data_IF_673420630489
#
_entry.id   IF_673420630489
#
_cell.length_a   1.000
_cell.length_b   1.000
_cell.length_c   1.000
_cell.angle_alpha   90.00
_cell.angle_beta   90.00
_cell.angle_gamma   90.00
#
_symmetry.space_group_name_H-M   'P 1'
#
loop_
_entity.id
_entity.type
_entity.pdbx_description
1 polymer ?
#
# COMPACT_ATOMS: atom_id res chain seq x y z
N UNK A 1 1.06 22.11 8.32
CA UNK A 1 3.01 21.75 8.40
C UNK A 1 2.75 19.70 8.52
N UNK A 2 2.69 19.22 7.10
CA UNK A 2 2.79 17.72 7.69
C UNK A 2 4.18 17.29 7.99
N UNK A 3 4.69 16.60 9.08
CA UNK A 3 5.25 15.56 9.71
C UNK A 3 5.18 14.42 9.25
N UNK A 4 6.06 14.00 8.42
CA UNK A 4 5.80 12.50 8.07
C UNK A 4 6.63 11.73 9.11
N UNK A 5 5.82 11.76 10.21
CA UNK A 5 6.69 10.48 11.46
C UNK A 5 5.77 9.45 10.74
N UNK A 6 6.27 8.13 11.07
CA UNK A 6 6.43 6.65 10.31
C UNK A 6 4.65 5.99 10.63
N UNK A 7 3.54 7.06 11.45
CA UNK A 7 2.56 6.64 11.44
C UNK A 7 1.70 7.47 10.96
N UNK A 8 1.33 8.19 10.04
CA UNK A 8 0.78 9.29 9.88
C UNK A 8 -1.01 8.63 8.99
N UNK A 9 -0.51 7.26 8.58
CA UNK A 9 -1.44 6.34 7.94
C UNK A 9 -2.80 6.00 8.94
N UNK A 10 -1.91 5.68 9.88
CA UNK A 10 -2.29 4.89 11.28
C UNK A 10 -3.20 5.56 11.64
N UNK A 11 -2.65 6.66 12.01
CA UNK A 11 -3.60 7.72 12.97
C UNK A 11 -4.53 8.60 12.34
N UNK A 12 -4.58 8.34 11.46
CA UNK A 12 -5.53 9.42 10.47
C UNK A 12 -7.15 8.08 10.11
N UNK A 13 -6.67 6.61 10.15
CA UNK A 13 -8.08 5.88 10.15
C UNK A 13 -8.44 5.51 11.53
N UNK A 14 -8.30 6.43 12.64
CA UNK A 14 -9.41 6.31 13.44
C UNK A 14 -10.91 6.94 13.64
N UNK A 15 -11.56 6.38 12.52
CA UNK A 15 -13.16 6.71 12.57
C UNK A 15 -13.73 6.39 13.82
N UNK A 16 -13.98 7.72 14.09
CA UNK A 16 -15.34 7.44 14.89
C UNK A 16 -16.07 6.70 16.03
N UNK A 17 -15.27 6.39 17.23
CA UNK A 17 -15.99 5.70 18.29
C UNK A 17 -16.55 4.20 18.16
N UNK A 18 -16.64 3.83 17.16
CA UNK A 18 -16.90 2.47 17.04
C UNK A 18 -16.83 1.35 15.91
N UNK A 19 -15.76 1.82 15.08
CA UNK A 19 -15.79 1.22 14.38
C UNK A 19 -13.89 -0.19 14.55
N UNK A 20 -13.90 -1.35 15.07
CA UNK A 20 -12.94 -2.31 15.18
C UNK A 20 -12.18 -2.30 13.92
N UNK A 21 -11.29 -2.07 13.39
CA UNK A 21 -10.56 -2.19 12.58
C UNK A 21 -8.79 -2.44 12.78
N UNK A 22 -8.76 -3.96 12.33
CA UNK A 22 -7.31 -4.75 12.23
C UNK A 22 -6.47 -4.63 11.31
N UNK A 23 -5.69 -3.92 11.64
CA UNK A 23 -4.67 -4.16 10.22
C UNK A 23 -3.81 -4.94 9.94
N UNK A 24 -3.10 -5.67 9.13
CA UNK A 24 -2.48 -6.58 8.75
C UNK A 24 -1.18 -5.60 7.82
N UNK A 25 -0.02 -5.66 8.50
CA UNK A 25 1.02 -4.95 7.87
C UNK A 25 1.71 -6.18 7.43
N UNK A 26 2.01 -6.29 5.76
CA UNK A 26 2.98 -7.37 5.51
C UNK A 26 4.59 -6.87 5.38
N UNK A 27 4.81 -8.23 6.18
CA UNK A 27 6.66 -7.89 6.27
C UNK A 27 7.18 -9.22 5.85
N UNK A 28 7.04 -8.94 4.03
CA UNK A 28 7.95 -10.16 3.30
C UNK A 28 6.77 -10.87 3.24
N UNK A 29 7.54 -12.00 2.55
CA UNK A 29 6.85 -13.18 1.71
C UNK A 29 5.82 -14.01 2.55
N UNK A 30 5.87 -14.00 3.89
CA UNK A 30 5.11 -15.18 5.12
C UNK A 30 5.16 -14.10 6.43
N UNK A 31 5.42 -13.27 6.47
CA UNK A 31 5.99 -12.52 8.16
C UNK A 31 4.12 -11.16 8.00
N UNK A 32 3.59 -11.65 8.74
CA UNK A 32 2.70 -10.41 9.30
C UNK A 32 2.88 -9.65 10.87
N UNK A 33 3.04 -8.80 10.21
CA UNK A 33 2.89 -7.68 11.71
C UNK A 33 1.57 -6.91 11.80
N UNK A 34 0.72 -7.65 12.63
CA UNK A 34 -0.89 -7.50 13.06
C UNK A 34 -1.02 -6.03 13.87
N UNK A 35 -1.60 -5.27 13.27
CA UNK A 35 -1.53 -3.87 14.18
C UNK A 35 -3.21 -3.89 14.58
N UNK A 36 -3.37 -4.02 15.49
CA UNK A 36 -5.01 -3.81 16.22
C UNK A 36 -5.02 -2.64 16.99
N UNK A 37 -6.52 -1.70 16.33
CA UNK A 37 -7.23 -0.77 17.26
C UNK A 37 -8.30 -0.57 17.91
N UNK A 38 -7.81 -0.39 19.03
CA UNK A 38 -9.06 -0.48 20.01
C UNK A 38 -9.55 0.99 20.40
N UNK A 39 -10.33 1.56 20.23
CA UNK A 39 -10.54 3.23 20.59
C UNK A 39 -9.47 3.89 20.33
N UNK A 40 -8.59 4.37 21.35
CA UNK A 40 -7.29 4.94 21.22
C UNK A 40 -5.98 4.14 21.53
N UNK A 41 -6.27 3.27 21.72
CA UNK A 41 -4.80 2.18 22.32
C UNK A 41 -4.77 1.13 21.24
N UNK A 42 -3.35 1.21 20.38
CA UNK A 42 -3.31 0.49 19.39
C UNK A 42 -1.93 -0.90 19.78
N UNK A 43 -2.42 -1.72 19.33
CA UNK A 43 -1.63 -3.47 19.59
C UNK A 43 -0.73 -3.74 18.46
N UNK A 44 0.36 -4.24 18.83
CA UNK A 44 1.27 -4.69 17.89
C UNK A 44 1.34 -6.27 18.23
N UNK A 45 1.23 -6.96 17.26
CA UNK A 45 1.37 -8.91 17.06
C UNK A 45 2.09 -8.96 16.51
N UNK A 46 2.87 -10.08 16.68
CA UNK A 46 4.73 -10.79 16.04
C UNK A 46 3.53 -11.88 15.06
N UNK A 47 3.01 -12.09 14.86
CA UNK A 47 1.90 -13.21 14.56
C UNK A 47 0.47 -13.10 14.19
N UNK A 48 -0.14 -13.69 12.64
CA UNK A 48 -1.49 -13.62 12.68
C UNK A 48 -2.12 -14.98 13.67
N UNK A 49 -1.73 -15.98 13.98
CA UNK A 49 -1.84 -16.69 14.77
C UNK A 49 -2.43 -15.92 16.35
N UNK A 50 -1.31 -14.89 16.28
CA UNK A 50 -1.30 -14.45 18.10
C UNK A 50 -2.30 -13.39 17.64
N UNK A 51 -2.90 -12.96 16.77
CA UNK A 51 -4.10 -11.82 16.28
C UNK A 51 -5.04 -12.42 16.17
N UNK A 52 -5.47 -13.80 15.72
CA UNK A 52 -6.59 -14.49 15.55
C UNK A 52 -6.84 -15.49 16.80
N UNK A 53 -5.62 -15.65 17.62
CA UNK A 53 -5.93 -16.82 18.73
C UNK A 53 -6.45 -15.93 19.88
N UNK A 54 -6.29 -14.65 19.88
CA UNK A 54 -6.71 -13.74 20.76
C UNK A 54 -8.77 -13.45 20.03
N UNK A 55 -8.86 -14.24 18.88
CA UNK A 55 -10.61 -14.08 18.41
C UNK A 55 -11.51 -13.93 19.83
N UNK A 56 -11.08 -14.04 21.02
CA UNK A 56 -11.81 -13.87 22.26
C UNK A 56 -11.60 -12.26 22.41
N UNK A 57 -10.55 -11.79 22.33
CA UNK A 57 -10.71 -10.34 22.87
C UNK A 57 -10.39 -8.94 21.55
N UNK A 58 -10.69 -9.64 20.53
CA UNK A 58 -11.24 -8.92 19.59
C UNK A 58 -11.75 -9.36 18.36
N UNK A 59 -12.47 -8.40 17.56
CA UNK A 59 -13.78 -9.02 16.48
C UNK A 59 -13.79 -8.07 15.62
N UNK A 60 -12.72 -7.95 14.43
CA UNK A 60 -12.46 -6.83 13.85
C UNK A 60 -13.14 -6.58 12.85
N UNK A 61 -13.85 -6.21 12.13
CA UNK A 61 -15.01 -5.86 11.15
C UNK A 61 -14.25 -6.21 9.67
N UNK A 62 -13.05 -5.10 9.73
CA UNK A 62 -12.39 -5.50 8.78
C UNK A 62 -10.83 -5.42 9.16
N UNK A 63 -9.77 -6.37 7.98
CA UNK A 63 -9.10 -6.36 7.93
C UNK A 63 -8.00 -5.93 6.63
N UNK A 64 -7.19 -5.08 6.86
CA UNK A 64 -6.45 -4.32 5.35
C UNK A 64 -4.83 -4.94 5.46
N UNK A 65 -4.71 -5.43 4.25
CA UNK A 65 -3.36 -5.74 3.83
C UNK A 65 -2.19 -4.35 4.01
N UNK A 66 -1.49 -4.25 4.51
CA UNK A 66 -0.95 -2.96 4.14
C UNK A 66 0.80 -3.49 4.15
N UNK A 67 1.16 -3.26 2.65
CA UNK A 67 2.54 -4.08 2.15
C UNK A 67 3.42 -3.14 2.11
N UNK A 68 2.88 -1.41 1.25
CA UNK A 68 3.07 0.03 1.06
C UNK A 68 2.61 0.57 0.21
N UNK A 69 2.19 1.72 0.25
CA UNK A 69 2.18 2.13 -1.01
C UNK A 69 2.42 1.95 -2.81
N UNK A 70 3.78 1.69 -2.05
CA UNK A 70 4.74 1.82 -3.16
C UNK A 70 5.11 0.25 -3.70
N UNK A 71 4.55 -1.04 -3.18
CA UNK A 71 4.00 -1.87 -3.36
C UNK A 71 4.33 -2.53 -4.82
N UNK A 72 3.41 -1.86 -5.90
CA UNK A 72 3.79 -2.06 -7.39
C UNK A 72 4.56 -1.82 -7.94
N UNK A 73 5.44 -0.75 -7.69
CA UNK A 73 6.61 -0.33 -8.54
C UNK A 73 8.00 -0.94 -9.04
N UNK A 74 8.21 -2.51 -7.90
CA UNK A 74 9.03 -3.05 -8.89
C UNK A 74 8.54 -3.71 -9.82
N UNK A 75 7.48 -3.88 -10.02
CA UNK A 75 6.75 -4.16 -10.76
C UNK A 75 6.19 -3.60 -11.88
N UNK A 76 6.34 -2.32 -12.20
CA UNK A 76 6.40 -1.35 -12.89
C UNK A 76 8.60 -1.18 -13.49
N UNK A 77 9.06 -2.00 -13.13
CA UNK A 77 10.32 -1.88 -13.07
C UNK A 77 11.10 -0.83 -12.15
N UNK A 78 10.58 0.24 -11.29
CA UNK A 78 10.80 1.05 -10.76
C UNK A 78 11.54 0.56 -9.34
N UNK A 79 12.66 0.27 -9.11
CA UNK A 79 13.71 -0.44 -7.90
C UNK A 79 13.47 1.10 -6.59
N UNK A 80 13.14 0.54 -5.40
CA UNK A 80 12.65 1.90 -4.05
C UNK A 80 13.41 0.68 -3.21
N UNK A 81 14.44 1.90 -2.11
CA UNK A 81 15.07 1.02 -1.38
C UNK A 81 14.28 2.29 -0.01
N UNK A 82 13.56 1.50 1.21
CA UNK A 82 13.38 2.43 2.11
C UNK A 82 14.63 2.85 3.04
N UNK A 83 14.88 4.13 3.05
CA UNK A 83 15.68 4.19 4.52
C UNK A 83 15.10 5.11 6.11
N UNK A 84 15.48 4.54 6.65
CA UNK A 84 14.96 4.89 8.31
C UNK A 84 14.35 6.33 8.23
N UNK A 85 15.13 7.20 7.45
CA UNK A 85 14.74 9.01 8.10
C UNK A 85 14.18 8.96 7.25
N UNK A 86 14.67 8.82 6.14
CA UNK A 86 14.04 9.46 4.22
C UNK A 86 12.67 8.67 4.33
N UNK A 87 12.44 7.57 4.59
CA UNK A 87 11.09 7.07 4.11
C UNK A 87 11.67 6.13 2.10
N UNK A 88 11.09 5.89 1.54
CA UNK A 88 11.12 5.60 0.19
C UNK A 88 11.67 6.18 -0.50
N UNK A 89 12.93 5.94 -0.92
CA UNK A 89 14.20 6.33 -1.81
C UNK A 89 14.00 5.13 -3.28
N UNK A 90 13.98 6.47 -4.86
CA UNK A 90 14.07 5.77 -5.33
C UNK A 90 15.55 6.51 -6.33
N UNK A 91 16.05 5.53 -6.75
CA UNK A 91 17.59 6.08 -7.00
C UNK A 91 17.87 6.40 -8.11
N UNK A 92 17.00 6.49 -9.23
CA UNK A 92 16.84 6.60 -10.71
C UNK A 92 15.56 6.94 -10.94
N UNK A 93 14.87 8.10 -11.01
CA UNK A 93 13.80 8.54 -10.82
C UNK A 93 13.97 9.23 -12.77
N UNK A 94 12.55 8.75 -12.91
CA UNK A 94 11.98 9.15 -14.33
C UNK A 94 11.80 10.77 -14.77
N UNK A 95 12.34 11.48 -15.09
CA UNK A 95 11.73 13.05 -15.42
C UNK A 95 11.27 13.29 -16.64
N UNK A 96 11.45 12.32 -17.71
CA UNK A 96 11.24 13.12 -19.01
C UNK A 96 10.12 11.93 -19.42
N UNK A 97 9.60 12.56 -19.87
CA UNK A 97 8.29 12.79 -20.94
C UNK A 97 7.98 11.36 -21.16
N UNK A 98 9.32 10.64 -22.37
CA UNK A 98 9.85 9.34 -22.74
C UNK A 98 9.80 8.62 -22.17
N UNK A 99 10.78 8.71 -20.95
CA UNK A 99 10.69 7.79 -20.11
C UNK A 99 9.53 7.17 -19.07
N UNK A 100 8.72 8.11 -18.97
CA UNK A 100 7.44 8.28 -18.23
C UNK A 100 6.47 7.44 -19.37
N UNK A 101 6.39 7.84 -20.53
CA UNK A 101 5.63 6.68 -21.77
C UNK A 101 6.04 5.22 -21.51
N UNK A 102 7.19 4.88 -21.38
CA UNK A 102 8.40 3.98 -21.58
C UNK A 102 8.16 2.88 -20.24
N UNK A 103 7.38 2.93 -19.25
CA UNK A 103 7.58 2.33 -17.90
C UNK A 103 7.00 1.23 -18.42
N UNK A 104 7.24 0.12 -18.27
CA UNK A 104 6.96 -1.00 -18.22
C UNK A 104 5.51 -1.64 -17.92
N UNK A 105 4.52 -2.02 -18.44
CA UNK A 105 3.49 -2.54 -18.03
C UNK A 105 3.43 -3.42 -16.75
N UNK A 106 2.36 -3.91 -16.27
CA UNK A 106 2.99 -4.25 -14.50
C UNK A 106 3.09 -6.02 -14.91
N UNK A 107 4.38 -6.58 -14.42
CA UNK A 107 4.38 -8.06 -14.23
C UNK A 107 3.66 -8.28 -12.88
N UNK A 108 2.72 -9.03 -13.34
CA UNK A 108 1.81 -9.25 -12.10
C UNK A 108 2.30 -10.39 -11.24
N UNK A 109 3.56 -11.28 -11.88
CA UNK A 109 3.88 -12.47 -11.56
C UNK A 109 4.72 -11.96 -10.10
N UNK A 110 5.00 -10.73 -10.22
CA UNK A 110 6.51 -10.12 -9.53
C UNK A 110 5.56 -9.61 -7.98
N UNK A 111 3.85 -9.65 -7.98
CA UNK A 111 3.09 -9.45 -6.77
C UNK A 111 2.25 -11.14 -6.38
N UNK A 112 3.15 -12.13 -7.06
CA UNK A 112 2.03 -13.12 -6.60
C UNK A 112 2.63 -12.62 -4.81
N UNK A 113 2.85 -12.80 -4.12
CA UNK A 113 3.26 -12.33 -2.77
C UNK A 113 1.96 -11.86 -2.03
N UNK A 114 1.96 -11.02 -2.50
CA UNK A 114 0.55 -9.95 -2.74
C UNK A 114 -0.81 -10.93 -2.72
N UNK A 115 -0.77 -11.16 -3.20
CA UNK A 115 -1.92 -12.24 -3.61
C UNK A 115 -2.05 -13.52 -2.79
N UNK A 116 -1.09 -14.57 -2.89
CA UNK A 116 -0.93 -15.46 -1.41
C UNK A 116 -1.36 -14.86 -0.17
N UNK A 117 -1.18 -13.69 0.16
CA UNK A 117 -1.26 -12.98 1.35
C UNK A 117 -2.75 -12.89 1.92
N UNK A 118 -3.32 -11.93 0.35
CA UNK A 118 -4.80 -11.91 0.60
C UNK A 118 -5.51 -13.32 0.92
N UNK A 119 -5.20 -14.34 -0.08
CA UNK A 119 -5.82 -15.98 0.15
C UNK A 119 -5.67 -16.56 1.45
N UNK A 120 -4.52 -16.29 1.77
CA UNK A 120 -4.19 -16.91 3.71
C UNK A 120 -5.01 -16.04 4.20
N UNK A 121 -5.01 -14.51 4.81
CA UNK A 121 -5.84 -13.45 5.06
C UNK A 121 -7.20 -14.10 5.04
N UNK A 122 -8.21 -14.26 3.73
CA UNK A 122 -9.32 -14.55 3.48
C UNK A 122 -9.88 -15.81 3.88
N UNK A 123 -8.67 -16.95 3.87
CA UNK A 123 -9.01 -18.36 4.61
C UNK A 123 -9.05 -18.15 6.42
N UNK A 124 -8.24 -16.71 7.04
CA UNK A 124 -8.41 -17.21 8.39
C UNK A 124 -9.10 -16.56 8.94
N UNK A 125 -9.52 -15.35 7.90
CA UNK A 125 -11.07 -14.35 8.64
C UNK A 125 -11.96 -14.83 8.83
N UNK A 126 -12.17 -16.15 8.06
CA UNK A 126 -13.18 -17.12 7.86
C UNK A 126 -15.14 -16.32 7.42
N UNK A 127 -14.45 -15.46 6.77
CA UNK A 127 -16.09 -14.55 6.46
C UNK A 127 -16.93 -13.68 7.63
N UNK A 128 -15.83 -13.78 9.02
CA UNK A 128 -16.08 -12.96 9.95
C UNK A 128 -15.65 -11.74 10.20
N UNK A 129 -14.56 -11.24 9.12
CA UNK A 129 -14.03 -10.01 9.03
C UNK A 129 -14.22 -9.64 7.37
N UNK A 130 -13.91 -8.44 6.67
CA UNK A 130 -14.09 -8.12 5.52
C UNK A 130 -12.65 -7.80 5.03
N UNK A 131 -11.56 -8.68 4.47
CA UNK A 131 -10.85 -8.46 4.04
C UNK A 131 -10.60 -7.19 3.05
N UNK A 132 -9.57 -6.15 3.21
CA UNK A 132 -9.27 -4.80 2.08
C UNK A 132 -7.97 -4.85 1.65
N UNK A 133 -7.87 -4.64 0.47
CA UNK A 133 -6.39 -4.55 -0.29
C UNK A 133 -6.18 -2.77 -0.21
N UNK A 134 -5.38 -3.01 -0.66
CA UNK A 134 -4.78 -1.45 -0.52
C UNK A 134 -3.36 -1.32 -1.71
N UNK A 135 -3.95 0.21 -2.25
CA UNK A 135 -2.84 1.21 -3.54
C UNK A 135 -2.93 2.29 -3.08
N UNK A 136 -1.38 2.67 -3.74
CA UNK A 136 -1.35 4.20 -3.50
C UNK A 136 -1.92 4.62 -4.45
N UNK A 137 -2.61 5.88 -4.47
CA UNK A 137 -3.15 6.76 -5.79
C UNK A 137 -2.35 7.17 -6.86
N UNK A 138 -2.55 6.63 -8.26
CA UNK A 138 -1.57 7.32 -9.16
C UNK A 138 -1.04 8.56 -9.19
N UNK A 139 -1.37 9.43 -8.72
CA UNK A 139 -0.83 10.76 -8.81
C UNK A 139 0.37 10.49 -7.68
N UNK A 140 0.03 10.07 -6.33
CA UNK A 140 1.12 9.87 -5.11
C UNK A 140 2.21 8.54 -5.67
N UNK A 141 2.02 7.77 -6.19
CA UNK A 141 2.87 7.19 -7.49
C UNK A 141 3.62 7.83 -7.92
N UNK A 142 3.03 8.53 -8.98
CA UNK A 142 3.56 9.41 -9.67
C UNK A 142 4.50 10.52 -9.06
N UNK A 143 4.33 10.87 -8.00
CA UNK A 143 5.66 11.72 -7.44
C UNK A 143 6.87 11.16 -6.73
N UNK A 144 6.54 9.59 -6.11
CA UNK A 144 7.94 8.96 -6.44
C UNK A 144 8.27 8.74 -7.05
N UNK A 145 7.91 8.13 -8.40
CA UNK A 145 8.73 8.27 -9.84
C UNK A 145 9.73 9.45 -9.94
N UNK A 146 9.01 10.42 -10.06
CA UNK A 146 9.41 11.95 -10.52
C UNK A 146 10.40 12.41 -10.04
N UNK A 147 9.94 12.44 -8.35
CA UNK A 147 10.79 13.18 -7.61
C UNK A 147 11.83 12.53 -7.10
N UNK A 148 11.51 11.37 -7.07
CA UNK A 148 12.70 10.22 -6.31
C UNK A 148 12.79 9.70 -4.61
N UNK A 149 11.70 10.45 -4.06
CA UNK A 149 11.64 10.74 -2.80
C UNK A 149 10.29 11.72 -2.22
N UNK A 150 10.07 11.40 -0.57
CA UNK A 150 8.99 12.84 0.01
C UNK A 150 9.95 13.39 -0.57
N UNK A 151 9.23 15.09 -0.74
CA UNK A 151 9.51 16.38 -0.96
C UNK A 151 8.40 17.24 -0.69
N UNK A 152 8.33 17.90 -0.32
CA UNK A 152 7.52 19.42 0.13
C UNK A 152 6.80 20.09 -1.14
N UNK A 153 7.75 20.34 -2.21
CA UNK A 153 7.53 21.41 -2.96
C UNK A 153 6.88 20.79 -4.39
N UNK A 154 7.05 19.51 -4.77
CA UNK A 154 6.79 18.65 -5.82
C UNK A 154 6.99 19.22 -7.01
N UNK A 155 7.85 19.72 -7.23
CA UNK A 155 7.95 20.86 -8.53
C UNK A 155 8.05 20.38 -9.93
N UNK A 156 8.79 19.04 -9.50
CA UNK A 156 9.27 18.23 -11.19
C UNK A 156 7.76 17.79 -11.68
N UNK A 157 7.17 17.20 -11.03
CA UNK A 157 6.42 16.63 -11.30
C UNK A 157 4.91 17.62 -12.04
N UNK A 158 4.63 18.88 -10.96
CA UNK A 158 3.30 19.39 -11.39
C UNK A 158 4.50 20.57 -12.63
N UNK A 159 5.46 20.54 -13.18
CA UNK A 159 6.30 20.92 -14.53
C UNK A 159 5.63 19.74 -15.45
N UNK A 160 5.96 18.66 -15.27
CA UNK A 160 6.02 17.74 -16.35
C UNK A 160 4.21 17.45 -16.12
N UNK A 161 3.28 17.50 -15.55
CA UNK A 161 1.71 17.70 -15.95
C UNK A 161 1.31 18.37 -16.20
N UNK A 162 1.90 19.78 -16.61
CA UNK A 162 1.61 20.79 -17.39
C UNK A 162 1.99 20.52 -18.40
N UNK A 163 2.52 19.87 -18.99
CA UNK A 163 3.53 19.50 -20.26
C UNK A 163 3.50 17.93 -20.66
N UNK A 164 2.66 17.39 -20.55
CA UNK A 164 2.51 15.80 -20.61
C UNK A 164 1.57 15.47 -19.38
N UNK A 165 0.43 15.66 -19.86
CA UNK A 165 -0.67 15.53 -18.58
C UNK A 165 -0.98 14.03 -18.46
N UNK A 166 -1.10 13.18 -19.64
CA UNK A 166 -1.44 11.60 -19.92
C UNK A 166 -1.00 10.94 -18.69
N UNK A 167 0.41 11.27 -18.75
CA UNK A 167 0.93 10.77 -17.25
C UNK A 167 0.57 9.78 -16.55
N UNK A 168 -0.36 10.69 -15.59
CA UNK A 168 -1.13 9.97 -14.51
C UNK A 168 -2.17 9.15 -15.32
N UNK A 169 -2.54 9.71 -16.15
CA UNK A 169 -3.92 8.04 -16.91
C UNK A 169 -3.05 6.97 -17.07
N UNK A 170 -1.63 7.03 -17.55
CA UNK A 170 -1.16 5.95 -17.84
C UNK A 170 -0.86 5.00 -16.72
N UNK A 171 -0.50 6.02 -15.55
CA UNK A 171 -0.75 4.89 -14.56
C UNK A 171 -1.92 4.46 -13.62
N UNK A 172 -2.68 5.16 -14.12
CA UNK A 172 -4.01 4.89 -13.72
C UNK A 172 -4.62 3.81 -13.89
N UNK A 173 -4.49 3.12 -15.54
CA UNK A 173 -4.87 2.20 -16.18
C UNK A 173 -3.77 0.74 -15.41
N UNK A 174 -2.79 1.50 -15.00
CA UNK A 174 -2.03 -0.06 -14.35
C UNK A 174 -1.98 -0.13 -13.35
N UNK A 175 -2.31 0.73 -12.75
CA UNK A 175 -3.04 0.76 -11.20
C UNK A 175 -4.07 -0.35 -11.20
N UNK A 176 -5.14 0.09 -12.31
CA UNK A 176 -6.51 -0.98 -12.20
C UNK A 176 -6.34 -2.48 -12.38
N UNK A 177 -5.12 -2.48 -13.10
CA UNK A 177 -4.48 -4.36 -13.05
C UNK A 177 -4.66 -4.85 -11.83
N UNK A 178 -3.59 -3.77 -11.26
CA UNK A 178 -3.39 -4.23 -9.68
C UNK A 178 -4.73 -4.48 -8.82
N UNK A 179 -5.41 -3.63 -8.74
CA UNK A 179 -6.81 -3.32 -8.13
C UNK A 179 -7.52 -4.62 -8.55
N UNK A 180 -7.73 -5.25 -9.94
CA UNK A 180 -8.18 -6.01 -10.14
C UNK A 180 -7.46 -7.39 -9.84
N UNK A 181 -6.08 -7.71 -9.27
CA UNK A 181 -5.53 -8.41 -9.37
C UNK A 181 -5.65 -8.90 -7.80
N UNK A 182 -5.58 -7.81 -7.08
CA UNK A 182 -5.76 -8.05 -5.21
C UNK A 182 -7.38 -8.89 -5.14
N UNK A 183 -8.45 -7.86 -5.68
CA UNK A 183 -10.15 -9.00 -5.99
C UNK A 183 -10.12 -10.40 -6.12
N UNK A 184 -9.43 -10.33 -7.58
CA UNK A 184 -9.26 -11.95 -7.68
C UNK A 184 -8.39 -12.44 -6.75
N UNK A 185 -7.36 -12.04 -5.84
CA UNK A 185 -6.93 -13.00 -5.08
C UNK A 185 -7.41 -12.73 -3.49
N UNK A 186 -8.66 -12.23 -3.59
CA UNK A 186 -9.62 -12.65 -2.08
C UNK A 186 -9.66 -11.09 -1.64
N UNK A 187 -9.11 -9.72 -1.80
CA UNK A 187 -9.58 -8.47 -1.08
C UNK A 187 -11.11 -8.64 -1.18
N UNK A 188 -11.99 -8.19 -0.54
CA UNK A 188 -13.72 -7.84 -0.93
C UNK A 188 -13.72 -6.18 -1.10
N UNK A 189 -12.74 -5.44 -1.07
CA UNK A 189 -12.70 -3.87 -1.82
C UNK A 189 -11.18 -3.71 -1.33
N UNK A 190 -10.98 -2.50 -2.10
CA UNK A 190 -9.65 -1.50 -2.41
C UNK A 190 -10.14 -0.10 -1.87
#
# INVERSE_FOLDING_TARGET
MITLGTNWFWDTLTLRETVEATFVKISGANSFEVAGCEGRSCWLFSSMDDALGKKKAFRPDGVIISSNILTPLPAFGVEFNIKEVKGPVIHSPIRSEEGLKNLHPIVLERLEFVGESLKILRQEVGGHAVVLGFVGAPWTIATYIVEGGTTRTYTTIKSICHTAPYIVSHLTQTIDDYIMFQVESGAHCI
#
